data_IF_315056108737
#
_entry.id   IF_315056108737
#
_cell.length_a   1.000
_cell.length_b   1.000
_cell.length_c   1.000
_cell.angle_alpha   90.00
_cell.angle_beta   90.00
_cell.angle_gamma   90.00
#
_symmetry.space_group_name_H-M   'P 1'
#
loop_
_entity.id
_entity.type
_entity.pdbx_description
1 polymer ?
#
# COMPACT_ATOMS: atom_id res chain seq x y z
N UNK A 1 -35.09 30.39 -26.66
CA UNK A 1 -34.62 28.81 -27.00
C UNK A 1 -33.71 28.19 -27.46
N UNK A 2 -33.09 29.43 -28.76
CA UNK A 2 -32.05 28.79 -29.42
C UNK A 2 -30.59 28.52 -28.73
N UNK A 3 -30.47 29.39 -26.81
CA UNK A 3 -29.51 28.95 -26.41
C UNK A 3 -29.40 27.66 -25.49
N UNK A 4 -30.91 27.21 -25.14
CA UNK A 4 -30.94 26.60 -24.06
C UNK A 4 -30.56 25.34 -25.30
N UNK A 5 -31.43 25.00 -26.33
CA UNK A 5 -31.05 23.90 -27.80
C UNK A 5 -29.76 23.63 -27.57
N UNK A 6 -28.78 25.23 -28.50
CA UNK A 6 -27.11 25.14 -28.16
C UNK A 6 -26.55 24.28 -26.75
N UNK A 7 -27.05 24.81 -25.82
CA UNK A 7 -26.38 23.87 -24.81
C UNK A 7 -26.79 22.41 -24.29
N UNK A 8 -27.66 22.07 -24.54
CA UNK A 8 -28.51 20.88 -25.18
C UNK A 8 -27.80 20.01 -25.81
N UNK A 9 -27.52 20.46 -27.01
CA UNK A 9 -26.98 20.16 -28.10
C UNK A 9 -25.52 19.64 -27.23
N UNK A 10 -24.90 20.87 -27.05
CA UNK A 10 -23.14 20.66 -26.49
C UNK A 10 -23.47 19.46 -25.47
N UNK A 11 -24.19 19.45 -24.58
CA UNK A 11 -24.07 18.62 -23.64
C UNK A 11 -24.11 17.48 -24.31
N UNK A 12 -25.33 17.16 -24.69
CA UNK A 12 -25.82 15.22 -25.62
C UNK A 12 -24.13 15.38 -26.43
N UNK A 13 -23.36 16.21 -26.83
CA UNK A 13 -22.47 15.71 -27.80
C UNK A 13 -21.20 15.40 -26.73
N UNK A 14 -20.77 15.97 -26.23
CA UNK A 14 -20.12 16.25 -24.83
C UNK A 14 -20.32 14.64 -24.26
N UNK A 15 -21.58 13.73 -23.65
CA UNK A 15 -21.83 12.81 -23.21
C UNK A 15 -21.42 11.84 -24.32
N UNK A 16 -21.81 12.16 -25.63
CA UNK A 16 -21.79 10.81 -26.53
C UNK A 16 -20.47 10.66 -26.66
N UNK A 17 -19.39 11.80 -26.90
CA UNK A 17 -18.02 11.92 -27.09
C UNK A 17 -17.04 10.98 -26.13
N UNK A 18 -17.80 11.28 -24.59
CA UNK A 18 -17.22 10.77 -23.34
C UNK A 18 -17.64 8.85 -23.31
N UNK A 19 -18.96 8.98 -24.06
CA UNK A 19 -19.36 7.15 -23.96
C UNK A 19 -18.21 6.56 -24.93
N UNK A 20 -18.28 7.31 -25.74
CA UNK A 20 -17.81 6.84 -27.68
C UNK A 20 -16.03 6.41 -26.90
N UNK A 21 -15.34 7.45 -25.95
CA UNK A 21 -14.14 7.55 -25.71
C UNK A 21 -14.09 6.31 -24.62
N UNK A 22 -15.02 6.24 -23.47
CA UNK A 22 -15.00 5.42 -22.55
C UNK A 22 -15.28 3.95 -23.36
N UNK A 23 -15.74 3.43 -24.00
CA UNK A 23 -16.29 2.29 -24.97
C UNK A 23 -14.62 1.75 -25.51
N UNK A 24 -14.08 2.54 -26.52
CA UNK A 24 -12.58 2.62 -27.18
C UNK A 24 -11.98 2.12 -25.98
N UNK A 25 -11.33 2.96 -24.98
CA UNK A 25 -10.36 2.60 -23.88
C UNK A 25 -11.13 1.30 -23.38
N UNK A 26 -12.20 1.35 -22.75
CA UNK A 26 -12.47 0.13 -21.85
C UNK A 26 -11.53 -1.30 -23.01
N UNK A 27 -12.32 -1.42 -24.61
CA UNK A 27 -11.94 -2.48 -25.29
C UNK A 27 -10.75 -2.73 -25.74
N UNK A 28 -9.98 -1.65 -25.90
CA UNK A 28 -8.60 -1.59 -26.02
C UNK A 28 -7.36 -1.77 -24.61
N UNK A 29 -8.33 -1.49 -23.51
CA UNK A 29 -8.19 -1.34 -22.00
C UNK A 29 -6.85 -0.21 -21.87
N UNK A 30 -7.41 0.79 -22.33
CA UNK A 30 -6.68 1.83 -22.81
C UNK A 30 -5.32 1.70 -23.68
N UNK A 31 -4.75 0.43 -24.24
CA UNK A 31 -3.58 0.23 -24.60
C UNK A 31 -2.95 1.22 -25.38
N UNK A 32 -3.90 2.12 -26.69
CA UNK A 32 -3.51 3.26 -27.56
C UNK A 32 -3.47 4.35 -26.99
N UNK A 33 -3.72 4.59 -25.70
CA UNK A 33 -3.74 5.84 -25.27
C UNK A 33 -2.54 6.59 -24.59
N UNK A 34 -2.23 7.66 -25.32
CA UNK A 34 -0.88 8.29 -25.65
C UNK A 34 -0.25 8.66 -24.13
N UNK A 35 0.71 8.25 -23.51
CA UNK A 35 1.58 8.84 -22.62
C UNK A 35 2.95 9.49 -22.70
N UNK A 36 2.76 10.22 -21.77
CA UNK A 36 4.51 10.94 -21.66
C UNK A 36 5.33 10.37 -20.69
N UNK A 37 4.92 9.08 -19.98
CA UNK A 37 5.85 8.32 -19.14
C UNK A 37 6.24 6.90 -19.66
N UNK A 38 7.17 6.66 -19.61
CA UNK A 38 7.68 5.43 -19.98
C UNK A 38 7.62 3.95 -19.30
N UNK A 39 7.33 2.87 -19.45
CA UNK A 39 7.54 1.80 -18.74
C UNK A 39 6.00 1.52 -17.83
N UNK A 40 6.14 1.09 -17.01
CA UNK A 40 4.88 0.79 -15.95
C UNK A 40 4.43 1.91 -15.54
N UNK A 41 5.11 2.79 -15.70
CA UNK A 41 4.34 4.25 -14.89
C UNK A 41 2.99 4.94 -16.15
N UNK A 42 4.00 4.96 -17.19
CA UNK A 42 2.88 4.82 -18.70
C UNK A 42 1.90 4.27 -18.91
N UNK A 43 1.89 3.13 -18.71
CA UNK A 43 0.91 1.81 -18.63
C UNK A 43 -0.28 2.45 -17.36
N UNK A 44 0.29 2.58 -16.35
CA UNK A 44 -0.46 3.37 -15.28
C UNK A 44 -1.36 4.33 -15.43
N UNK A 45 -0.61 5.51 -16.37
CA UNK A 45 -1.64 6.19 -16.69
C UNK A 45 -2.71 6.41 -17.53
N UNK A 46 -2.16 5.73 -18.52
CA UNK A 46 -3.33 4.53 -19.59
C UNK A 46 -4.58 4.03 -18.94
N UNK A 47 -4.55 3.32 -17.52
CA UNK A 47 -5.66 3.03 -16.66
C UNK A 47 -6.47 3.97 -16.66
N UNK A 48 -5.81 5.46 -15.73
CA UNK A 48 -6.15 6.61 -15.26
C UNK A 48 -6.87 7.19 -16.07
N UNK A 49 -6.47 7.20 -17.64
CA UNK A 49 -7.30 7.80 -18.71
C UNK A 49 -8.45 7.02 -18.89
N UNK A 50 -8.59 5.75 -18.73
CA UNK A 50 -9.56 5.17 -19.28
C UNK A 50 -10.54 5.40 -17.67
N UNK A 51 -10.37 4.94 -16.85
CA UNK A 51 -10.96 5.26 -15.58
C UNK A 51 -11.48 6.47 -15.29
N UNK A 52 -10.91 7.91 -15.48
CA UNK A 52 -11.13 9.05 -15.57
C UNK A 52 -12.81 8.92 -16.73
N UNK A 53 -12.06 8.76 -17.89
CA UNK A 53 -13.08 8.81 -18.96
C UNK A 53 -14.76 8.16 -18.70
N UNK A 54 -14.27 7.15 -17.75
CA UNK A 54 -15.70 6.38 -16.94
C UNK A 54 -16.06 6.90 -16.06
N UNK A 55 -15.83 7.69 -15.56
CA UNK A 55 -16.02 8.49 -14.13
C UNK A 55 -16.52 9.45 -14.63
N UNK A 56 -16.16 10.50 -15.81
CA UNK A 56 -17.28 11.62 -16.13
C UNK A 56 -18.28 11.37 -16.78
N UNK A 57 -18.53 10.27 -17.79
CA UNK A 57 -19.67 9.63 -18.40
C UNK A 57 -20.41 8.90 -17.36
N UNK A 58 -19.97 8.17 -16.47
CA UNK A 58 -20.67 7.85 -15.31
C UNK A 58 -21.04 9.04 -14.16
N UNK A 59 -20.44 10.28 -14.07
CA UNK A 59 -20.78 11.23 -13.26
C UNK A 59 -21.99 11.79 -14.07
N UNK A 60 -22.17 12.20 -15.68
CA UNK A 60 -22.73 13.17 -16.05
C UNK A 60 -24.08 12.42 -16.74
N UNK A 61 -24.13 10.98 -16.79
CA UNK A 61 -25.36 10.37 -16.89
C UNK A 61 -26.18 10.17 -15.67
N UNK A 62 -25.23 10.19 -14.12
CA UNK A 62 -25.89 9.95 -13.06
C UNK A 62 -26.47 11.42 -12.60
N UNK A 63 -25.75 12.20 -13.45
CA UNK A 63 -26.19 13.81 -12.96
C UNK A 63 -27.45 13.97 -13.61
N UNK A 64 -27.68 13.50 -15.05
CA UNK A 64 -28.34 13.72 -15.72
C UNK A 64 -29.73 13.15 -15.35
N UNK A 65 -29.57 11.82 -15.26
CA UNK A 65 -30.51 10.77 -14.91
C UNK A 65 -31.09 11.35 -13.54
N UNK A 66 -30.90 11.61 -12.35
CA UNK A 66 -31.23 12.09 -10.60
C UNK A 66 -31.33 13.10 -10.74
N UNK A 67 -30.99 14.35 -11.43
CA UNK A 67 -30.74 15.88 -11.18
C UNK A 67 -30.58 16.31 -9.98
N UNK A 68 -31.35 16.88 -9.47
CA UNK A 68 -31.83 17.57 -7.76
C UNK A 68 -31.55 16.28 -6.94
N UNK A 69 -32.17 15.00 -7.13
CA UNK A 69 -32.18 14.23 -6.52
C UNK A 69 -31.10 13.44 -5.73
N UNK A 70 -29.72 14.08 -6.71
CA UNK A 70 -28.89 13.18 -6.54
C UNK A 70 -28.15 13.60 -5.40
N UNK A 71 -28.32 14.74 -4.82
CA UNK A 71 -28.36 15.64 -3.66
C UNK A 71 -28.77 14.99 -2.10
N UNK A 72 -30.15 14.16 -2.34
CA UNK A 72 -30.91 13.50 -1.89
C UNK A 72 -29.97 11.83 -1.46
N UNK A 73 -29.24 11.23 -2.78
CA UNK A 73 -29.26 10.45 -2.27
C UNK A 73 -27.24 10.13 -2.15
N UNK A 74 -27.40 10.62 -1.06
CA UNK A 74 -25.75 10.99 -0.38
C UNK A 74 -24.63 9.67 -1.02
N UNK A 75 -25.40 8.34 -0.79
CA UNK A 75 -24.67 6.96 -1.03
C UNK A 75 -24.43 6.99 -2.50
N UNK A 76 -24.79 7.66 -3.13
CA UNK A 76 -24.09 7.63 -4.69
C UNK A 76 -23.43 8.35 -4.78
N UNK A 77 -23.77 9.83 -4.33
CA UNK A 77 -22.71 10.83 -4.37
C UNK A 77 -21.04 10.82 -3.86
N UNK A 78 -21.53 10.08 -2.83
CA UNK A 78 -20.55 8.95 -1.75
C UNK A 78 -19.24 8.47 -3.14
N UNK A 79 -20.09 7.46 -3.82
CA UNK A 79 -19.25 6.46 -4.69
C UNK A 79 -18.48 6.98 -5.68
N UNK A 80 -19.55 8.23 -6.10
CA UNK A 80 -18.44 9.11 -7.43
C UNK A 80 -17.48 9.90 -6.09
N UNK A 81 -17.68 9.68 -5.37
CA UNK A 81 -16.47 10.40 -4.37
C UNK A 81 -15.31 9.57 -4.07
N UNK A 82 -15.49 8.52 -4.00
CA UNK A 82 -14.81 7.52 -3.76
C UNK A 82 -13.83 7.43 -5.06
N UNK A 83 -14.51 7.29 -6.14
CA UNK A 83 -13.84 7.01 -7.53
C UNK A 83 -13.04 8.24 -7.62
N UNK A 84 -13.76 9.26 -7.65
CA UNK A 84 -12.53 10.90 -8.12
C UNK A 84 -11.62 10.76 -6.98
N UNK A 85 -11.63 10.70 -5.83
CA UNK A 85 -10.75 10.66 -4.99
C UNK A 85 -9.44 9.83 -5.14
N UNK A 86 -9.80 8.37 -5.42
CA UNK A 86 -8.80 7.26 -5.91
C UNK A 86 -7.86 7.86 -7.45
N UNK A 87 -8.75 8.19 -8.35
CA UNK A 87 -8.10 9.09 -9.14
C UNK A 87 -7.10 9.88 -8.64
N UNK A 88 -7.77 10.81 -7.98
CA UNK A 88 -6.85 12.13 -7.57
C UNK A 88 -5.49 11.16 -6.89
N UNK A 89 -5.44 10.44 -6.56
CA UNK A 89 -4.39 10.21 -5.47
C UNK A 89 -3.64 9.66 -6.53
N UNK A 90 -3.99 8.72 -7.27
CA UNK A 90 -3.15 7.82 -8.22
C UNK A 90 -2.68 8.65 -9.01
N UNK A 91 -3.52 9.75 -9.90
CA UNK A 91 -2.27 10.96 -10.71
C UNK A 91 -1.77 11.49 -9.47
N UNK A 92 -1.94 11.73 -8.40
CA UNK A 92 -0.73 12.59 -7.86
C UNK A 92 0.52 11.50 -7.53
N UNK A 93 0.18 10.25 -7.24
CA UNK A 93 1.28 8.71 -7.29
C UNK A 93 2.32 9.00 -8.33
N UNK A 94 1.68 8.89 -9.63
CA UNK A 94 2.16 8.89 -10.61
C UNK A 94 3.36 10.35 -10.89
N UNK A 95 2.60 11.20 -10.65
CA UNK A 95 3.02 13.16 -10.76
C UNK A 95 3.88 12.79 -10.15
N UNK A 96 4.72 12.56 -8.51
CA UNK A 96 5.04 12.21 -7.73
C UNK A 96 6.39 11.35 -8.24
N UNK A 97 5.86 10.20 -8.57
CA UNK A 97 6.73 9.18 -9.47
C UNK A 97 8.07 9.72 -10.25
N UNK A 98 7.28 10.67 -11.46
CA UNK A 98 7.96 11.37 -12.56
C UNK A 98 8.99 12.58 -12.31
N UNK A 99 7.83 13.70 -11.05
CA UNK A 99 8.60 14.24 -10.55
C UNK A 99 10.59 13.92 -9.70
N UNK A 100 10.28 12.76 -9.20
CA UNK A 100 11.30 12.36 -8.67
C UNK A 100 13.04 11.69 -9.63
N UNK A 101 12.38 11.34 -10.75
CA UNK A 101 13.10 11.21 -11.45
C UNK A 101 12.52 9.69 -12.04
N UNK A 102 11.73 9.39 -11.54
CA UNK A 102 11.61 7.74 -12.02
C UNK A 102 12.34 6.95 -11.89
N UNK A 103 12.87 6.57 -10.20
CA UNK A 103 13.52 5.99 -9.68
C UNK A 103 12.95 4.57 -9.71
N UNK A 104 14.25 3.41 -10.47
CA UNK A 104 13.55 2.32 -10.28
C UNK A 104 13.72 1.57 -9.18
N UNK A 105 14.11 1.86 -8.11
CA UNK A 105 14.25 1.30 -6.60
C UNK A 105 12.79 1.31 -6.28
N UNK A 106 12.04 2.83 -6.57
CA UNK A 106 10.69 3.12 -6.06
C UNK A 106 9.45 2.29 -6.93
N UNK A 107 9.93 1.89 -7.91
CA UNK A 107 9.09 0.83 -8.73
C UNK A 107 8.06 -0.11 -7.86
N UNK A 108 8.92 -0.74 -7.00
CA UNK A 108 7.82 -1.58 -6.33
C UNK A 108 6.51 -0.82 -5.53
N UNK A 109 7.02 0.39 -4.79
CA UNK A 109 6.02 0.95 -4.27
C UNK A 109 5.14 1.41 -5.09
N UNK A 110 5.42 1.69 -6.31
CA UNK A 110 4.33 2.22 -7.20
C UNK A 110 3.89 1.50 -8.04
N UNK A 111 4.26 0.33 -8.19
CA UNK A 111 3.13 -0.88 -8.62
C UNK A 111 2.15 -1.42 -7.59
N UNK A 112 2.22 -1.71 -6.07
CA UNK A 112 1.41 -1.63 -5.27
C UNK A 112 0.45 -0.84 -5.41
N UNK A 113 1.27 0.30 -5.21
CA UNK A 113 -0.13 1.90 -5.06
C UNK A 113 -1.26 1.95 -6.00
N UNK A 114 -0.71 1.62 -7.53
CA UNK A 114 -1.49 1.88 -8.45
C UNK A 114 -2.00 0.52 -8.34
N UNK A 115 -1.80 -0.60 -7.65
CA UNK A 115 -2.30 -2.13 -8.25
C UNK A 115 -3.98 -1.69 -7.18
N UNK A 116 -3.61 -0.85 -5.89
CA UNK A 116 -4.51 -0.64 -4.58
C UNK A 116 -5.53 0.43 -5.53
N UNK A 117 -4.97 1.43 -5.50
CA UNK A 117 -6.10 2.55 -6.15
C UNK A 117 -7.11 2.24 -7.18
N UNK A 118 -6.50 1.29 -8.38
CA UNK A 118 -6.86 0.58 -9.62
C UNK A 118 -8.30 -0.20 -9.11
N UNK A 119 -7.97 -0.77 -8.12
CA UNK A 119 -9.01 -2.16 -7.61
C UNK A 119 -10.14 -0.97 -6.67
N UNK A 120 -9.73 -0.20 -6.35
CA UNK A 120 -10.78 0.39 -5.26
C UNK A 120 -11.47 1.45 -6.03
N UNK A 121 -10.85 1.89 -7.37
CA UNK A 121 -11.69 2.73 -8.25
C UNK A 121 -12.98 1.63 -8.71
N UNK A 122 -12.57 0.37 -9.38
CA UNK A 122 -13.29 -0.54 -9.71
C UNK A 122 -14.55 -0.99 -8.85
N UNK A 123 -13.54 -1.36 -7.52
CA UNK A 123 -14.77 -1.66 -6.74
C UNK A 123 -15.85 -0.40 -6.38
N UNK A 124 -15.29 0.73 -6.29
CA UNK A 124 -16.51 1.84 -6.39
C UNK A 124 -17.11 2.31 -7.43
N UNK A 125 -16.71 2.11 -8.35
CA UNK A 125 -17.38 1.89 -10.17
C UNK A 125 -18.43 0.73 -9.77
N UNK A 126 -18.53 -0.49 -9.15
CA UNK A 126 -19.33 -1.67 -9.11
C UNK A 126 -20.08 -1.81 -8.26
N UNK A 127 -19.78 -0.91 -7.10
CA UNK A 127 -20.46 -0.72 -6.04
C UNK A 127 -21.96 0.57 -6.58
N UNK A 128 -21.40 1.51 -7.15
CA UNK A 128 -22.10 2.52 -7.84
C UNK A 128 -22.80 1.72 -9.09
N UNK A 129 -22.77 1.63 -9.91
CA UNK A 129 -23.42 0.70 -10.99
C UNK A 129 -24.19 -0.83 -10.64
N UNK A 130 -24.42 -1.09 -9.10
CA UNK A 130 -24.83 -1.90 -8.45
C UNK A 130 -26.41 -1.24 -7.68
N UNK A 131 -26.26 0.28 -7.51
CA UNK A 131 -27.08 1.03 -6.64
C UNK A 131 -27.76 1.66 -7.57
N UNK A 132 -27.39 1.92 -8.65
CA UNK A 132 -28.42 2.68 -9.81
C UNK A 132 -29.52 2.92 -9.79
N UNK A 133 -30.70 3.44 -9.38
CA UNK A 133 -31.54 3.36 -9.92
C UNK A 133 -32.09 2.91 -10.68
N UNK A 134 -31.97 3.66 -11.80
CA UNK A 134 -32.16 3.02 -13.11
C UNK A 134 -31.37 1.79 -13.80
N UNK A 135 -31.76 0.45 -13.47
CA UNK A 135 -31.08 -0.43 -14.09
C UNK A 135 -30.45 -0.55 -15.85
N UNK A 136 -31.44 0.16 -16.53
CA UNK A 136 -30.91 0.71 -18.11
C UNK A 136 -29.80 1.13 -18.10
N UNK A 137 -29.63 2.19 -17.33
CA UNK A 137 -28.46 2.84 -16.72
C UNK A 137 -27.28 2.51 -16.62
N UNK A 138 -27.51 1.76 -15.86
CA UNK A 138 -26.61 0.53 -15.14
C UNK A 138 -25.80 -0.46 -15.96
N UNK A 139 -26.81 -1.19 -17.01
CA UNK A 139 -26.18 -1.47 -18.43
C UNK A 139 -25.29 -0.62 -18.72
N UNK A 140 -26.06 0.47 -19.41
CA UNK A 140 -25.36 0.95 -20.58
C UNK A 140 -24.10 1.44 -19.72
N UNK A 141 -23.80 1.93 -18.64
CA UNK A 141 -22.44 2.22 -18.05
C UNK A 141 -21.50 1.22 -18.01
N UNK A 142 -22.16 -0.19 -17.36
CA UNK A 142 -21.23 -1.15 -17.32
C UNK A 142 -20.69 -1.71 -18.58
N UNK A 143 -21.54 -1.82 -19.46
CA UNK A 143 -20.55 -1.56 -21.40
C UNK A 143 -19.83 -0.75 -21.55
N UNK A 144 -20.13 0.38 -21.25
CA UNK A 144 -19.20 1.54 -21.72
C UNK A 144 -18.03 1.77 -20.90
N UNK A 145 -17.78 1.10 -19.83
CA UNK A 145 -16.92 1.36 -19.18
C UNK A 145 -16.05 0.03 -19.09
N UNK A 146 -16.58 -0.64 -18.75
CA UNK A 146 -16.08 -2.37 -18.51
C UNK A 146 -16.70 -3.69 -19.79
N UNK A 147 -16.46 -3.10 -20.89
CA UNK A 147 -16.60 -4.08 -22.25
C UNK A 147 -16.35 -5.49 -21.75
N UNK A 148 -15.02 -5.30 -21.42
CA UNK A 148 -14.36 -6.64 -21.42
C UNK A 148 -14.52 -7.68 -19.59
N UNK A 149 -15.34 -6.61 -19.06
CA UNK A 149 -15.54 -7.10 -17.59
C UNK A 149 -14.28 -6.42 -16.69
N UNK A 150 -14.37 -6.58 -15.71
CA UNK A 150 -13.22 -5.76 -14.38
C UNK A 150 -12.10 -6.53 -13.91
N UNK A 151 -10.83 -5.69 -14.84
CA UNK A 151 -9.65 -6.24 -15.52
C UNK A 151 -8.66 -6.29 -13.87
N UNK A 152 -8.76 -5.30 -13.30
CA UNK A 152 -8.18 -4.84 -12.27
C UNK A 152 -8.00 -5.94 -10.79
N UNK A 153 -6.68 -6.40 -10.68
CA UNK A 153 -6.76 -7.32 -9.32
C UNK A 153 -5.84 -6.74 -8.30
N UNK A 154 -5.86 -7.45 -6.92
CA UNK A 154 -5.17 -6.88 -6.26
C UNK A 154 -3.59 -6.94 -6.64
N UNK A 155 -2.62 -6.24 -5.50
CA UNK A 155 -1.11 -6.51 -5.67
C UNK A 155 -1.01 -8.28 -5.13
N UNK A 156 0.19 -8.70 -5.90
CA UNK A 156 0.05 -9.98 -5.36
C UNK A 156 1.33 -10.55 -3.87
N UNK A 157 1.08 -11.51 -3.31
CA UNK A 157 1.57 -11.39 -1.86
C UNK A 157 2.95 -11.31 -2.49
N UNK A 158 4.28 -11.63 -3.94
CA UNK A 158 5.64 -11.42 -3.91
C UNK A 158 5.60 -10.28 -3.79
N UNK A 159 4.68 -9.14 -4.39
CA UNK A 159 4.89 -7.64 -4.68
C UNK A 159 4.89 -7.28 -2.98
N UNK A 160 3.87 -7.60 -2.09
CA UNK A 160 3.79 -7.39 -0.83
C UNK A 160 4.92 -8.06 0.03
N UNK A 161 5.40 -9.35 0.29
CA UNK A 161 7.04 -9.23 0.42
C UNK A 161 8.09 -8.92 0.01
N UNK A 162 7.92 -8.24 -1.16
CA UNK A 162 8.98 -6.79 -1.48
C UNK A 162 8.48 -5.64 -0.64
N UNK A 163 7.51 -5.06 -0.63
CA UNK A 163 7.41 -4.07 -0.46
C UNK A 163 7.90 -4.05 1.45
N UNK A 164 7.29 -5.16 1.72
CA UNK A 164 7.59 -5.55 3.55
C UNK A 164 9.17 -5.36 3.47
N UNK A 165 10.36 -6.13 2.41
CA UNK A 165 11.27 -6.06 2.63
C UNK A 165 12.12 -4.88 2.71
N UNK A 166 11.42 -4.24 1.52
CA UNK A 166 11.79 -2.88 1.35
C UNK A 166 11.93 -1.64 1.99
N UNK A 167 10.45 -1.84 3.06
CA UNK A 167 10.53 -0.89 4.25
C UNK A 167 11.18 -1.54 5.54
N UNK A 168 11.25 -2.59 5.72
CA UNK A 168 12.36 -3.01 6.82
C UNK A 168 13.68 -3.07 6.58
N UNK A 169 14.06 -2.38 5.61
CA UNK A 169 15.72 -2.68 4.82
C UNK A 169 15.79 -0.82 4.97
N UNK A 170 17.30 -0.71 5.42
CA UNK A 170 17.72 1.03 5.65
C UNK A 170 18.16 1.32 4.35
N UNK A 171 17.16 2.30 3.56
CA UNK A 171 18.22 2.59 1.85
C UNK A 171 16.78 3.58 1.72
N UNK A 172 17.41 4.57 0.75
CA UNK A 172 17.04 5.27 -0.06
C UNK A 172 15.52 5.21 -0.64
N UNK A 173 14.67 4.18 -0.76
CA UNK A 173 13.39 3.96 -0.99
C UNK A 173 12.64 4.39 0.56
N UNK A 174 12.99 4.20 1.12
CA UNK A 174 12.06 4.15 2.74
C UNK A 174 12.84 5.40 2.67
N UNK A 175 13.87 5.77 2.86
CA UNK A 175 14.43 7.17 3.26
C UNK A 175 13.38 8.29 2.54
N UNK A 176 13.46 8.15 0.98
CA UNK A 176 12.26 9.19 0.64
C UNK A 176 10.68 9.29 0.76
N UNK A 177 10.39 7.75 1.36
CA UNK A 177 9.37 7.64 1.57
C UNK A 177 8.85 8.11 3.16
N UNK A 178 9.72 8.07 3.86
CA UNK A 178 9.77 8.64 5.19
C UNK A 178 10.25 10.12 5.57
N UNK A 179 10.61 11.11 4.29
CA UNK A 179 11.17 12.25 4.59
C UNK A 179 10.73 13.33 5.14
N UNK A 180 9.28 13.08 5.35
CA UNK A 180 8.56 13.97 5.78
C UNK A 180 8.09 13.55 7.10
N UNK A 181 7.99 12.12 7.62
CA UNK A 181 8.12 11.71 8.62
C UNK A 181 9.20 12.31 10.09
N UNK A 182 8.42 12.58 11.16
CA UNK A 182 9.50 12.59 11.91
C UNK A 182 10.29 11.80 12.16
N UNK A 183 11.64 11.71 12.33
CA UNK A 183 12.58 10.57 12.80
C UNK A 183 13.52 11.00 13.18
N UNK A 184 14.25 10.44 14.44
CA UNK A 184 15.41 10.74 15.10
C UNK A 184 16.25 9.88 15.12
N UNK A 185 17.49 10.39 15.86
CA UNK A 185 19.21 9.60 16.14
C UNK A 185 18.89 9.67 17.41
N UNK A 186 17.88 10.34 18.40
CA UNK A 186 18.63 9.85 19.73
C UNK A 186 17.88 8.86 20.97
N UNK A 187 18.74 7.82 21.07
CA UNK A 187 17.84 6.74 21.84
C UNK A 187 17.07 7.36 22.90
N UNK A 188 16.82 8.77 23.38
CA UNK A 188 16.20 8.85 24.51
C UNK A 188 14.39 8.92 24.16
N UNK A 189 14.74 9.21 22.57
CA UNK A 189 13.56 9.58 21.78
C UNK A 189 12.73 8.30 21.46
N UNK A 190 11.45 7.40 21.78
CA UNK A 190 11.20 6.10 21.34
C UNK A 190 11.27 6.01 19.53
N UNK A 191 11.34 7.13 18.82
CA UNK A 191 11.29 7.27 17.61
C UNK A 191 12.79 6.92 17.15
N UNK A 192 13.38 6.91 17.92
CA UNK A 192 14.87 7.26 17.99
C UNK A 192 15.13 5.71 17.85
N UNK A 193 14.92 5.23 18.86
CA UNK A 193 15.13 3.89 19.48
C UNK A 193 14.60 2.94 18.37
N UNK A 194 13.49 3.09 17.65
CA UNK A 194 13.17 2.42 16.65
C UNK A 194 13.81 2.23 15.13
N UNK A 195 14.72 3.97 14.97
CA UNK A 195 15.29 3.77 13.92
C UNK A 195 17.23 3.25 13.83
N UNK A 196 17.15 3.37 15.17
CA UNK A 196 18.32 2.51 15.91
C UNK A 196 18.54 1.17 15.73
N UNK A 197 17.66 0.59 16.32
CA UNK A 197 17.18 -0.26 16.34
C UNK A 197 17.25 -1.46 14.87
N UNK A 198 16.68 -0.45 13.76
CA UNK A 198 16.18 -0.88 12.61
C UNK A 198 17.59 -1.42 11.85
N UNK A 199 18.54 -0.19 12.41
CA UNK A 199 20.17 -0.20 11.48
C UNK A 199 20.78 -1.08 11.73
N UNK A 200 20.51 -1.11 13.62
CA UNK A 200 21.22 -2.56 13.92
C UNK A 200 20.91 -4.11 13.50
N UNK A 201 19.24 -4.08 13.80
CA UNK A 201 18.93 -5.70 13.31
C UNK A 201 19.21 -6.06 11.92
N UNK A 202 19.59 -4.74 10.59
CA UNK A 202 19.87 -4.93 9.36
C UNK A 202 21.30 -5.58 9.26
N UNK A 203 22.14 -4.64 10.06
CA UNK A 203 23.60 -5.16 10.15
C UNK A 203 23.86 -6.66 10.18
N UNK A 204 23.24 -7.18 12.10
CA UNK A 204 22.40 -8.54 12.15
C UNK A 204 22.11 -9.44 11.63
N UNK A 205 21.25 -8.83 10.98
CA UNK A 205 20.85 -9.73 9.60
C UNK A 205 21.85 -11.37 8.77
N UNK A 206 22.86 -10.86 7.84
CA UNK A 206 24.00 -11.63 7.29
C UNK A 206 24.05 -12.43 8.50
N UNK A 207 24.50 -12.35 9.47
CA UNK A 207 25.77 -12.86 10.56
C UNK A 207 24.30 -13.78 11.41
N UNK A 208 22.81 -13.14 11.49
CA UNK A 208 22.05 -14.28 12.35
C UNK A 208 21.59 -15.82 11.15
N UNK A 209 21.58 -15.06 9.26
CA UNK A 209 21.71 -16.20 8.68
C UNK A 209 22.71 -17.37 8.59
N UNK A 210 23.44 -16.48 8.83
CA UNK A 210 25.00 -17.57 8.71
C UNK A 210 25.01 -18.48 9.92
N UNK A 211 24.77 -18.00 11.07
CA UNK A 211 24.73 -19.16 12.58
C UNK A 211 23.25 -19.68 12.38
N UNK A 212 22.12 -19.52 11.47
CA UNK A 212 21.29 -20.18 11.60
C UNK A 212 21.50 -21.33 10.81
N UNK A 213 22.12 -20.92 9.40
CA UNK A 213 22.27 -21.95 8.37
C UNK A 213 23.99 -23.25 8.98
N UNK A 214 24.78 -23.01 9.99
CA UNK A 214 25.62 -23.46 10.40
C UNK A 214 24.68 -24.13 11.65
N UNK A 215 23.78 -24.01 12.44
CA UNK A 215 23.06 -24.76 13.40
C UNK A 215 22.22 -25.54 12.52
N UNK A 216 21.86 -25.14 11.32
CA UNK A 216 21.04 -26.47 10.50
C UNK A 216 21.34 -27.30 10.12
N UNK A 217 22.68 -27.07 10.09
CA UNK A 217 24.20 -27.91 9.83
C UNK A 217 24.64 -28.99 11.05
N UNK A 218 24.19 -28.31 11.91
CA UNK A 218 24.49 -29.15 13.44
C UNK A 218 25.93 -29.00 13.92
N UNK A 219 26.73 -27.61 13.17
CA UNK A 219 28.07 -27.56 13.54
C UNK A 219 27.95 -26.79 14.67
N UNK A 220 26.79 -26.19 15.44
CA UNK A 220 26.61 -25.59 16.42
C UNK A 220 26.09 -26.38 17.57
N UNK A 221 26.92 -25.94 18.37
CA UNK A 221 26.44 -26.93 19.64
C UNK A 221 25.60 -25.71 21.39
N UNK A 222 24.71 -25.91 21.44
CA UNK A 222 24.20 -25.71 22.71
C UNK A 222 22.94 -25.30 22.86
N UNK A 223 22.03 -25.32 23.78
CA UNK A 223 20.88 -24.87 24.10
C UNK A 223 20.25 -23.44 24.38
N UNK A 224 21.57 -22.58 24.99
CA UNK A 224 21.12 -21.61 24.86
C UNK A 224 21.75 -20.24 24.41
N UNK A 225 20.98 -19.46 23.72
CA UNK A 225 22.00 -18.61 22.76
C UNK A 225 23.53 -17.83 23.32
N UNK A 226 23.77 -17.79 24.19
CA UNK A 226 25.39 -17.38 25.02
C UNK A 226 26.01 -19.02 24.46
N UNK A 227 25.77 -19.86 24.81
CA UNK A 227 26.21 -21.34 24.73
C UNK A 227 26.56 -21.51 22.84
N UNK A 228 25.53 -21.21 22.22
CA UNK A 228 25.25 -20.74 20.34
C UNK A 228 26.54 -19.92 20.49
N UNK A 229 26.51 -18.75 20.57
CA UNK A 229 27.47 -17.97 20.17
C UNK A 229 28.77 -18.34 20.14
N UNK A 230 29.32 -18.88 21.63
CA UNK A 230 30.72 -19.07 22.01
C UNK A 230 30.79 -20.34 21.27
N UNK A 231 30.00 -20.95 20.57
CA UNK A 231 30.45 -22.39 19.84
C UNK A 231 30.82 -22.19 18.29
N UNK A 232 29.96 -21.10 17.78
CA UNK A 232 30.25 -20.31 16.47
C UNK A 232 31.24 -19.20 16.41
N UNK A 233 31.88 -19.16 17.72
CA UNK A 233 33.32 -18.51 18.10
C UNK A 233 34.53 -19.67 17.75
N UNK A 234 34.33 -20.25 18.71
CA UNK A 234 35.44 -21.39 18.51
C UNK A 234 35.73 -22.28 17.30
N UNK A 235 34.59 -22.29 16.36
CA UNK A 235 34.91 -23.35 15.06
C UNK A 235 35.09 -21.68 13.76
N UNK A 236 35.36 -20.47 14.49
CA UNK A 236 35.30 -19.60 13.14
C UNK A 236 34.40 -18.92 12.44
N UNK A 237 33.33 -19.65 13.11
CA UNK A 237 31.69 -19.15 11.84
C UNK A 237 31.62 -17.71 11.71
N UNK A 238 32.14 -17.41 13.52
CA UNK A 238 31.80 -15.61 13.49
C UNK A 238 32.75 -15.05 14.12
N UNK A 239 33.01 -13.94 13.73
CA UNK A 239 34.20 -13.51 14.87
C UNK A 239 33.69 -12.39 15.83
N UNK A 240 34.41 -12.40 16.63
CA UNK A 240 34.32 -11.36 17.75
C UNK A 240 34.14 -10.15 17.38
N UNK A 241 34.24 -9.35 16.13
CA UNK A 241 33.11 -8.24 15.84
C UNK A 241 31.72 -8.69 14.81
N UNK A 242 31.64 -9.75 14.87
CA UNK A 242 30.39 -9.78 14.33
C UNK A 242 29.74 -9.92 15.74
N UNK A 243 30.36 -10.92 16.70
CA UNK A 243 29.71 -11.26 18.01
C UNK A 243 28.81 -9.67 18.73
N UNK A 244 29.69 -9.03 18.78
CA UNK A 244 29.33 -7.54 19.86
C UNK A 244 28.38 -7.30 18.38
N UNK A 245 28.12 -6.89 17.07
CA UNK A 245 27.10 -6.29 16.62
C UNK A 245 26.01 -7.45 16.28
N UNK A 246 25.53 -8.81 16.88
CA UNK A 246 24.56 -9.18 17.03
C UNK A 246 24.66 -8.64 18.85
N UNK A 247 25.09 -9.35 19.40
CA UNK A 247 24.89 -8.37 21.00
C UNK A 247 24.06 -6.78 21.27
N UNK A 248 24.48 -5.86 19.92
CA UNK A 248 24.09 -5.07 20.19
C UNK A 248 23.12 -4.87 19.58
N UNK A 249 22.37 -5.52 18.25
CA UNK A 249 21.30 -5.97 18.03
C UNK A 249 20.32 -6.41 19.01
N UNK A 250 20.34 -7.06 19.67
CA UNK A 250 20.00 -8.01 20.64
C UNK A 250 19.30 -6.86 21.85
N UNK A 251 20.39 -6.21 22.17
CA UNK A 251 20.42 -4.97 23.13
C UNK A 251 19.17 -4.06 22.60
N UNK A 252 19.54 -3.42 21.60
CA UNK A 252 18.25 -2.61 20.75
C UNK A 252 16.73 -3.54 20.45
N UNK A 253 16.49 -4.19 20.15
CA UNK A 253 15.61 -5.53 20.06
C UNK A 253 14.74 -5.22 21.39
N UNK A 254 15.61 -5.75 22.57
CA UNK A 254 15.25 -5.57 23.97
C UNK A 254 14.81 -4.33 24.42
N UNK A 255 15.47 -2.94 24.12
CA UNK A 255 14.65 -1.94 24.63
C UNK A 255 13.41 -1.23 23.20
N UNK A 256 13.20 -1.74 22.85
CA UNK A 256 12.24 -1.44 21.96
C UNK A 256 11.17 -2.52 21.88
N UNK A 257 11.14 -3.96 22.00
CA UNK A 257 10.28 -4.59 22.62
C UNK A 257 9.59 -4.94 24.07
N UNK A 258 10.62 -3.85 25.02
CA UNK A 258 9.71 -3.57 26.22
C UNK A 258 8.61 -2.44 26.40
N UNK A 259 7.65 -2.75 26.14
CA UNK A 259 6.40 -2.87 26.63
C UNK A 259 6.41 -2.20 27.87
N UNK A 260 5.85 -1.05 28.02
CA UNK A 260 6.22 -0.46 29.59
C UNK A 260 5.23 -1.16 30.44
N UNK A 261 6.52 -1.98 31.59
CA UNK A 261 5.96 -3.27 32.09
C UNK A 261 5.14 -2.79 33.63
N UNK A 262 4.56 -1.78 33.44
CA UNK A 262 3.27 -1.45 34.56
C UNK A 262 4.22 -1.42 35.51
N UNK A 263 5.16 0.01 35.67
CA UNK A 263 5.77 0.28 36.63
C UNK A 263 5.03 0.18 38.44
N UNK A 264 4.03 0.28 38.21
CA UNK A 264 3.33 0.40 39.99
C UNK A 264 2.59 -1.14 39.94
N UNK A 265 3.28 -2.40 39.53
CA UNK A 265 3.31 -3.65 40.38
C UNK A 265 4.68 -3.96 41.18
N UNK A 266 3.98 -3.25 42.52
CA UNK A 266 4.57 -4.10 43.60
C UNK A 266 5.08 -5.87 43.42
N UNK A 267 6.02 -6.06 43.83
CA UNK A 267 5.93 -7.96 43.70
C UNK A 267 5.09 -9.13 44.19
N UNK A 268 4.11 -8.08 44.92
CA UNK A 268 3.03 -8.52 45.80
C UNK A 268 2.05 -9.16 44.37
N UNK A 269 2.23 -7.57 43.47
CA UNK A 269 0.86 -7.72 42.53
C UNK A 269 1.09 -8.60 41.28
N UNK A 270 2.77 -8.68 41.13
CA UNK A 270 3.09 -9.68 39.92
C UNK A 270 2.65 -11.16 40.01
N UNK A 271 2.80 -11.87 41.76
CA UNK A 271 2.62 -12.76 41.80
C UNK A 271 0.75 -13.40 41.94
N UNK A 272 0.31 -12.23 42.34
CA UNK A 272 -1.41 -12.40 42.31
C UNK A 272 -1.51 -12.16 40.91
N UNK A 273 -1.42 -11.68 39.98
CA UNK A 273 -1.84 -11.68 38.38
C UNK A 273 -1.36 -12.75 37.80
N UNK A 274 -0.36 -13.45 37.82
CA UNK A 274 0.60 -15.28 37.92
C UNK A 274 -0.30 -15.96 38.57
N UNK A 275 -0.70 -16.05 39.95
CA UNK A 275 -1.95 -16.90 40.37
C UNK A 275 -3.20 -16.79 39.98
N UNK A 276 -4.07 -15.79 39.10
CA UNK A 276 -5.16 -15.59 39.05
C UNK A 276 -5.14 -16.21 37.31
N UNK A 277 -3.86 -15.71 36.78
CA UNK A 277 -4.00 -16.17 35.34
C UNK A 277 -3.68 -17.91 34.86
N UNK A 278 -2.80 -18.88 36.30
CA UNK A 278 -2.79 -20.07 36.28
C UNK A 278 -4.32 -20.63 36.94
N UNK A 279 -5.24 -19.96 37.92
CA UNK A 279 -6.45 -20.57 38.06
C UNK A 279 -7.95 -20.60 37.19
N UNK A 280 -7.28 -19.60 35.89
CA UNK A 280 -8.38 -19.05 34.78
C UNK A 280 -8.35 -19.90 33.79
N UNK A 281 -7.47 -21.52 34.21
CA UNK A 281 -7.31 -22.10 32.93
C UNK A 281 -7.80 -23.56 33.20
N UNK A 282 -8.34 -23.81 34.82
CA UNK A 282 -8.95 -24.81 35.55
C UNK A 282 -10.24 -25.23 34.69
#
# INVERSE_FOLDING_TARGET
>A
MIQFDQALFGHAHFILGNLARSLWLGLSRALFASTPLPGFAGRSLQHLQWMSSGFALAADLTLLSLGGALKRKERLSARLGDILSELYIASALLKHFADEGSQQEDLPLLRWAMADSLIRIQRAFSALLHNLPLRPLAWLLRIAIFPSGMPFKAASDQLDDQLARLLQTPGNPRDRLTAHVFSSNDPGEPAGRLELALKAVSLAAPIEKTLRQARRAGQIIGDSRAAQLNSALELGIITHTQTKTLRQAEQWIDQVTQVDAFDGLTPQTRQAVQEESQRGVA
#
